data_IF_417153875895
#
_entry.id   IF_417153875895
#
_cell.length_a   1.000
_cell.length_b   1.000
_cell.length_c   1.000
_cell.angle_alpha   90.00
_cell.angle_beta   90.00
_cell.angle_gamma   90.00
#
_symmetry.space_group_name_H-M   'P 1'
#
loop_
_entity.id
_entity.type
_entity.pdbx_description
1 polymer ?
#
# COMPACT_ATOMS: atom_id res chain seq x y z
N UNK A 1 -7.05 15.10 -4.69
CA UNK A 1 -8.26 14.56 -4.42
C UNK A 1 -9.31 15.47 -4.77
N UNK A 2 -10.11 15.14 -5.52
CA UNK A 2 -11.36 15.65 -5.54
C UNK A 2 -12.66 15.11 -4.35
N UNK A 3 -12.80 14.26 -3.90
CA UNK A 3 -13.24 13.99 -2.83
C UNK A 3 -13.74 14.79 -1.75
N UNK A 4 -14.44 15.62 -1.33
CA UNK A 4 -14.34 16.93 -0.06
C UNK A 4 -15.42 15.56 1.13
N UNK A 5 -15.12 16.29 2.57
CA UNK A 5 -15.97 16.35 3.35
C UNK A 5 -15.72 17.45 4.16
N UNK A 6 -16.99 18.06 4.27
CA UNK A 6 -17.44 19.00 4.82
C UNK A 6 -18.52 19.08 6.25
N UNK A 7 -17.91 19.73 7.04
CA UNK A 7 -18.39 19.57 7.81
C UNK A 7 -19.66 20.31 8.58
N UNK A 8 -21.12 20.04 8.94
CA UNK A 8 -22.17 20.42 8.84
C UNK A 8 -22.93 20.20 10.55
N UNK A 9 -22.73 20.98 11.48
CA UNK A 9 -23.56 20.63 12.94
C UNK A 9 -22.23 19.58 13.18
N UNK A 10 -22.41 19.21 13.95
CA UNK A 10 -21.79 17.10 14.22
C UNK A 10 -21.65 16.63 13.38
N UNK A 11 -22.41 16.16 12.15
CA UNK A 11 -22.02 15.53 10.92
C UNK A 11 -20.90 15.98 10.23
N UNK A 12 -20.11 14.75 9.46
CA UNK A 12 -19.15 15.20 8.62
C UNK A 12 -20.05 14.70 6.93
N UNK A 13 -20.27 15.54 5.85
CA UNK A 13 -21.03 15.11 4.95
C UNK A 13 -19.49 15.09 3.54
N UNK A 14 -20.15 14.18 3.38
CA UNK A 14 -18.99 13.43 2.21
C UNK A 14 -19.45 13.35 0.73
N UNK A 15 -18.74 14.00 0.02
CA UNK A 15 -19.17 14.16 -1.36
C UNK A 15 -17.82 13.54 -2.78
N UNK A 16 -18.01 13.15 -3.66
CA UNK A 16 -17.43 12.65 -4.73
C UNK A 16 -16.52 11.17 -5.20
N UNK A 17 -15.72 10.69 -5.18
CA UNK A 17 -15.40 9.33 -6.42
C UNK A 17 -14.17 9.08 -5.53
N UNK A 18 -14.30 7.74 -5.28
CA UNK A 18 -12.93 7.45 -5.07
C UNK A 18 -12.78 6.02 -5.89
N UNK A 19 -11.14 5.67 -6.50
CA UNK A 19 -11.00 5.05 -7.75
C UNK A 19 -10.31 3.76 -6.62
N UNK A 20 -10.44 2.71 -6.87
CA UNK A 20 -9.13 1.95 -6.74
C UNK A 20 -9.18 1.52 -5.34
N UNK A 21 -10.51 1.16 -4.88
CA UNK A 21 -10.87 1.02 -3.01
C UNK A 21 -10.90 -0.40 -2.94
N UNK A 22 -9.28 -0.99 -2.45
CA UNK A 22 -9.17 -2.27 -2.21
C UNK A 22 -9.80 -3.19 -1.36
N UNK A 23 -10.18 -4.07 -1.56
CA UNK A 23 -10.64 -4.61 -0.55
C UNK A 23 -12.63 -4.27 -0.65
N UNK A 24 -12.96 -3.46 -1.05
CA UNK A 24 -14.52 -3.06 -0.99
C UNK A 24 -15.66 -4.27 -1.70
N UNK A 25 -15.01 -4.77 -2.59
CA UNK A 25 -15.38 -6.28 -2.65
C UNK A 25 -15.83 -7.55 -2.23
N UNK A 26 -15.04 -7.54 -1.32
CA UNK A 26 -15.60 -8.24 0.01
C UNK A 26 -17.18 -7.96 0.57
N UNK A 27 -17.36 -9.66 0.75
CA UNK A 27 -18.25 -9.38 1.32
C UNK A 27 -18.30 -9.55 2.52
N UNK A 28 -17.36 -9.42 3.47
CA UNK A 28 -17.22 -9.30 4.87
C UNK A 28 -16.97 -7.82 5.32
N UNK A 29 -16.65 -6.82 4.04
CA UNK A 29 -16.47 -5.75 4.07
C UNK A 29 -17.57 -5.05 4.34
N UNK A 30 -17.66 -3.91 5.60
CA UNK A 30 -17.98 -3.22 6.40
C UNK A 30 -17.99 -2.07 6.61
N UNK A 31 -16.77 -1.03 6.49
CA UNK A 31 -16.57 -0.10 6.73
C UNK A 31 -15.66 0.20 5.70
N UNK A 32 -15.70 1.53 5.46
CA UNK A 32 -14.56 2.34 4.40
C UNK A 32 -14.05 3.49 5.10
N UNK A 33 -12.12 3.39 5.45
CA UNK A 33 -11.54 4.63 5.44
C UNK A 33 -11.38 5.29 4.53
N UNK A 34 -12.35 6.73 4.32
CA UNK A 34 -12.43 7.80 3.26
C UNK A 34 -11.40 8.54 3.65
N UNK A 35 -10.25 8.95 2.56
CA UNK A 35 -9.76 9.80 2.82
C UNK A 35 -10.60 11.12 2.17
N UNK A 36 -11.00 12.57 2.07
CA UNK A 36 -11.37 13.67 1.64
C UNK A 36 -10.70 14.93 1.82
N UNK A 37 -11.06 15.63 1.09
CA UNK A 37 -10.48 17.22 1.40
C UNK A 37 -11.27 17.88 2.06
N UNK A 38 -11.13 18.44 3.15
CA UNK A 38 -11.66 19.07 4.17
C UNK A 38 -11.45 20.81 3.62
N UNK A 39 -12.70 21.33 3.24
CA UNK A 39 -12.91 22.88 2.68
C UNK A 39 -12.89 23.63 3.74
N UNK A 40 -10.89 24.13 4.42
CA UNK A 40 -10.85 25.43 5.41
C UNK A 40 -9.54 25.88 4.66
N UNK A 41 -10.02 27.34 3.92
CA UNK A 41 -9.03 27.78 3.52
C UNK A 41 -7.67 28.42 4.46
N UNK A 42 -7.99 28.77 5.51
CA UNK A 42 -7.05 28.92 6.26
C UNK A 42 -5.89 27.74 7.08
N UNK A 43 -6.19 26.54 6.43
CA UNK A 43 -5.38 25.31 6.64
C UNK A 43 -3.99 25.66 5.81
N UNK A 44 -3.10 25.21 6.46
CA UNK A 44 -2.12 24.14 5.37
C UNK A 44 -2.43 23.27 4.78
N UNK A 45 -1.38 23.10 3.25
CA UNK A 45 -1.67 22.13 2.54
C UNK A 45 -1.57 20.68 3.01
N UNK A 46 -1.03 20.54 4.33
CA UNK A 46 -0.73 19.31 4.84
C UNK A 46 -2.07 18.94 6.29
N UNK A 47 -3.01 19.96 6.49
CA UNK A 47 -3.95 19.73 6.94
C UNK A 47 -5.59 20.07 6.15
N UNK A 48 -5.24 20.35 5.09
CA UNK A 48 -6.52 19.63 3.67
C UNK A 48 -6.71 18.69 3.98
N UNK A 49 -6.91 17.26 4.69
CA UNK A 49 -7.23 16.35 4.26
C UNK A 49 -7.61 15.38 5.55
N UNK A 50 -9.13 15.17 5.65
CA UNK A 50 -9.53 14.52 6.89
C UNK A 50 -9.74 12.84 6.28
N UNK A 51 -9.74 11.74 7.12
CA UNK A 51 -9.82 10.55 7.50
C UNK A 51 -11.05 10.62 8.22
N UNK A 52 -12.40 9.88 7.43
CA UNK A 52 -13.76 9.24 7.77
C UNK A 52 -13.81 7.79 8.18
N UNK A 53 -14.31 7.14 9.09
CA UNK A 53 -14.62 5.91 8.71
C UNK A 53 -16.55 6.03 8.29
N UNK A 54 -16.41 5.18 7.01
CA UNK A 54 -17.64 5.30 6.75
C UNK A 54 -18.11 3.80 6.35
N UNK A 55 -19.77 3.49 7.14
CA UNK A 55 -20.19 2.40 7.13
C UNK A 55 -20.60 2.21 5.37
N UNK A 56 -20.08 0.74 4.92
CA UNK A 56 -20.73 0.80 3.72
C UNK A 56 -22.46 0.66 3.27
N UNK A 57 -23.21 0.82 4.06
CA UNK A 57 -24.46 0.61 3.83
C UNK A 57 -25.12 1.98 4.42
N UNK A 58 -24.03 2.93 4.79
CA UNK A 58 -24.80 4.58 5.07
C UNK A 58 -25.46 5.39 3.50
N UNK A 59 -26.61 5.53 3.73
CA UNK A 59 -27.03 6.49 2.82
C UNK A 59 -26.22 6.87 1.44
N UNK A 60 -26.40 6.79 -0.08
CA UNK A 60 -25.41 7.88 -0.36
C UNK A 60 -23.94 7.03 -1.06
N UNK A 61 -23.33 5.91 -0.44
CA UNK A 61 -22.65 5.02 -0.60
C UNK A 61 -22.88 4.16 -1.90
N UNK A 62 -22.33 4.32 -2.66
CA UNK A 62 -22.21 3.16 -4.09
C UNK A 62 -21.21 2.41 -4.56
N UNK A 63 -21.05 1.66 -4.91
CA UNK A 63 -20.27 0.99 -5.37
C UNK A 63 -20.44 0.70 -6.90
N UNK A 64 -20.19 1.64 -7.82
CA UNK A 64 -20.00 1.47 -8.95
C UNK A 64 -19.76 0.04 -10.23
N UNK A 65 -18.74 -0.29 -9.32
CA UNK A 65 -17.91 -1.22 -10.43
C UNK A 65 -16.68 -1.70 -9.83
N UNK A 66 -16.60 -3.36 -9.91
CA UNK A 66 -15.42 -3.35 -9.53
C UNK A 66 -14.07 -3.05 -10.69
N UNK A 67 -13.12 -3.00 -10.67
CA UNK A 67 -11.63 -2.85 -11.84
C UNK A 67 -10.89 -3.90 -11.66
N UNK A 68 -10.97 -4.21 -12.81
CA UNK A 68 -9.64 -5.59 -13.17
C UNK A 68 -8.40 -4.78 -13.13
N UNK A 69 -7.38 -5.56 -12.97
CA UNK A 69 -6.15 -6.00 -12.80
C UNK A 69 -5.04 -7.52 -13.43
N UNK A 70 -4.59 -6.45 -14.69
CA UNK A 70 -4.04 -7.59 -15.54
C UNK A 70 -5.04 -8.56 -16.00
N UNK A 71 -6.41 -8.10 -16.20
CA UNK A 71 -7.44 -8.87 -17.00
C UNK A 71 -8.23 -9.65 -15.76
N UNK A 72 -7.59 -9.60 -14.56
CA UNK A 72 -8.47 -10.21 -13.34
C UNK A 72 -9.17 -9.34 -12.56
N UNK A 73 -10.05 -9.57 -11.63
CA UNK A 73 -10.83 -8.94 -10.62
C UNK A 73 -10.42 -8.82 -9.24
N UNK A 74 -9.65 -9.85 -8.89
CA UNK A 74 -8.98 -9.87 -7.65
C UNK A 74 -9.75 -10.47 -6.75
N UNK A 75 -10.55 -11.58 -7.19
CA UNK A 75 -11.83 -11.80 -5.76
C UNK A 75 -11.23 -12.71 -4.86
N UNK A 76 -12.01 -12.43 -3.35
CA UNK A 76 -13.27 -11.82 -3.53
C UNK A 76 -12.78 -10.48 -2.55
N UNK A 77 -11.49 -10.29 -2.88
CA UNK A 77 -11.49 -8.41 -2.44
C UNK A 77 -11.44 -7.63 -3.65
N UNK A 78 -11.08 -7.48 -4.49
CA UNK A 78 -10.92 -6.42 -5.53
C UNK A 78 -10.92 -5.30 -5.42
N UNK A 79 -10.38 -4.71 -6.37
CA UNK A 79 -10.75 -3.18 -6.20
C UNK A 79 -11.57 -2.45 -6.98
N UNK A 80 -12.64 -1.33 -6.53
CA UNK A 80 -13.75 -0.74 -6.60
C UNK A 80 -13.84 0.64 -7.14
N UNK A 81 -14.64 1.46 -7.77
CA UNK A 81 -15.16 2.57 -7.93
C UNK A 81 -16.36 2.84 -7.02
N UNK A 82 -16.14 3.42 -6.18
CA UNK A 82 -17.12 4.12 -4.95
C UNK A 82 -17.50 5.64 -5.18
N UNK A 83 -19.00 5.98 -5.22
CA UNK A 83 -19.35 6.80 -5.29
C UNK A 83 -19.76 7.49 -3.82
N UNK A 84 -19.71 8.67 -3.78
CA UNK A 84 -20.27 8.93 -2.34
C UNK A 84 -21.01 10.51 -2.41
N UNK A 85 -22.38 10.19 -2.29
CA UNK A 85 -23.49 11.31 -2.86
C UNK A 85 -23.91 11.62 -1.67
N UNK A 86 -23.58 12.77 -0.75
CA UNK A 86 -24.04 13.10 0.57
C UNK A 86 -24.68 12.19 1.93
N UNK A 87 -23.20 11.80 1.80
CA UNK A 87 -23.10 11.05 2.42
C UNK A 87 -22.92 11.29 3.91
N UNK A 88 -23.61 11.24 5.25
CA UNK A 88 -23.60 11.50 6.33
C UNK A 88 -22.87 10.81 7.39
N UNK A 89 -22.36 11.07 7.90
CA UNK A 89 -21.48 10.18 9.58
C UNK A 89 -21.52 11.13 10.85
N UNK A 90 -21.31 10.91 11.47
CA UNK A 90 -21.35 11.57 12.99
C UNK A 90 -19.42 12.04 12.84
N UNK A 91 -19.53 13.43 13.12
CA UNK A 91 -18.08 13.97 13.85
C UNK A 91 -17.28 12.89 14.12
N UNK A 92 -18.00 11.93 14.99
CA UNK A 92 -16.98 10.87 16.04
C UNK A 92 -16.64 9.68 15.00
N UNK A 93 -17.03 9.79 13.63
CA UNK A 93 -16.38 8.20 12.70
C UNK A 93 -14.84 9.27 11.60
N UNK A 94 -14.79 10.77 12.84
CA UNK A 94 -13.48 11.20 12.15
C UNK A 94 -11.72 10.56 12.94
N UNK A 95 -11.10 10.48 12.26
CA UNK A 95 -10.31 9.77 12.74
C UNK A 95 -8.98 10.95 13.07
N UNK A 96 -8.81 10.51 14.26
CA UNK A 96 -7.71 12.03 15.03
C UNK A 96 -7.85 13.06 14.52
N UNK A 97 -8.74 13.56 14.28
CA UNK A 97 -9.75 14.89 14.20
C UNK A 97 -9.65 15.66 12.81
N UNK A 98 -10.19 16.83 12.02
CA UNK A 98 -10.35 17.19 11.00
C UNK A 98 -9.01 18.00 10.48
N UNK A 99 -8.40 17.71 9.29
CA UNK A 99 -7.16 17.84 9.03
C UNK A 99 -5.96 16.79 9.15
N UNK A 100 -6.10 15.92 10.37
CA UNK A 100 -5.22 14.95 10.53
C UNK A 100 -5.12 13.83 9.11
N UNK A 101 -5.73 13.37 8.24
CA UNK A 101 -5.67 12.73 7.18
C UNK A 101 -4.60 12.77 6.46
N UNK A 102 -3.40 13.50 6.38
CA UNK A 102 -2.07 13.78 5.54
C UNK A 102 -1.16 12.81 6.82
N UNK A 103 -1.29 12.68 7.78
CA UNK A 103 -0.67 12.41 8.62
C UNK A 103 -0.58 11.15 9.33
N UNK A 104 -1.98 10.56 9.40
CA UNK A 104 -2.07 9.35 9.37
C UNK A 104 -1.95 8.59 8.29
N UNK A 105 -1.86 9.13 7.24
CA UNK A 105 -1.22 8.57 5.99
C UNK A 105 0.50 8.21 5.41
N UNK A 106 0.86 9.54 6.30
CA UNK A 106 2.45 9.30 6.28
C UNK A 106 2.80 8.36 7.46
N UNK A 107 1.61 8.14 8.56
CA UNK A 107 2.93 7.43 9.98
C UNK A 107 2.21 5.79 9.24
N UNK A 108 1.41 5.44 8.75
CA UNK A 108 1.12 4.02 8.17
C UNK A 108 2.03 3.88 6.88
N UNK A 109 2.37 4.79 5.96
CA UNK A 109 3.04 4.47 4.95
C UNK A 109 4.39 4.30 5.13
N UNK A 110 5.23 4.88 6.40
CA UNK A 110 6.45 4.67 6.50
C UNK A 110 6.79 2.87 7.27
N UNK A 111 6.18 2.51 8.02
CA UNK A 111 6.52 1.21 8.48
C UNK A 111 5.88 -0.17 6.68
N UNK A 112 4.83 0.70 6.07
CA UNK A 112 4.31 -0.07 5.39
C UNK A 112 5.52 0.07 3.83
N UNK A 113 6.30 0.58 3.70
CA UNK A 113 7.24 0.51 2.93
C UNK A 113 8.45 -0.71 3.16
N UNK A 114 9.17 -0.67 4.36
CA UNK A 114 9.66 -1.50 4.83
C UNK A 114 9.01 -2.84 4.87
N UNK A 115 8.05 -3.03 5.22
CA UNK A 115 7.03 -4.39 4.93
C UNK A 115 6.89 -4.80 3.01
N UNK A 116 6.77 -3.88 2.53
CA UNK A 116 6.94 -4.32 0.86
C UNK A 116 8.52 -4.38 0.64
N UNK A 117 9.36 -3.77 1.14
CA UNK A 117 10.64 -4.70 1.06
C UNK A 117 11.01 -6.21 0.91
N UNK A 118 10.63 -6.21 2.43
CA UNK A 118 10.50 -7.66 2.86
C UNK A 118 10.06 -8.43 2.09
N UNK A 119 8.81 -8.17 1.35
CA UNK A 119 8.13 -9.30 0.84
C UNK A 119 8.91 -9.68 -0.41
N UNK A 120 9.17 -8.62 -0.87
CA UNK A 120 9.85 -8.43 -2.10
C UNK A 120 11.45 -9.43 -2.30
N UNK A 121 12.14 -9.48 -0.74
CA UNK A 121 13.26 -10.08 -0.61
C UNK A 121 12.75 -11.45 -0.06
N UNK A 122 11.79 -11.83 -0.20
CA UNK A 122 10.82 -12.94 0.23
C UNK A 122 10.87 -13.76 -1.14
N UNK A 123 10.10 -12.85 -2.07
CA UNK A 123 9.65 -13.66 -3.36
C UNK A 123 10.99 -13.77 -4.11
N UNK A 124 12.22 -12.90 -4.49
CA UNK A 124 13.51 -12.91 -4.90
C UNK A 124 14.62 -14.09 -4.05
N UNK A 125 14.13 -14.60 -2.87
CA UNK A 125 15.06 -15.60 -2.00
C UNK A 125 14.35 -17.10 -3.11
N UNK A 126 12.84 -17.11 -2.98
CA UNK A 126 12.33 -18.06 -3.63
C UNK A 126 12.32 -18.32 -5.29
N UNK A 127 12.50 -17.61 -5.77
CA UNK A 127 12.61 -16.58 -7.00
C UNK A 127 14.45 -17.94 -7.12
N UNK A 128 15.33 -17.89 -6.42
CA UNK A 128 16.64 -17.98 -6.71
C UNK A 128 16.59 -19.21 -6.32
N UNK A 129 15.75 -19.72 -5.33
CA UNK A 129 15.99 -21.42 -5.11
C UNK A 129 15.19 -22.33 -6.06
N UNK A 130 14.12 -21.41 -7.14
CA UNK A 130 13.34 -22.00 -7.89
C UNK A 130 14.83 -22.29 -9.21
N UNK A 131 15.07 -21.28 -9.53
CA UNK A 131 16.38 -21.14 -10.45
C UNK A 131 17.38 -21.97 -10.07
N UNK A 132 18.06 -21.80 -9.04
CA UNK A 132 19.01 -23.30 -8.69
C UNK A 132 18.84 -24.44 -8.89
N UNK A 133 17.41 -24.72 -8.13
CA UNK A 133 16.94 -26.17 -8.76
C UNK A 133 16.29 -26.44 -10.12
N UNK A 134 15.78 -25.65 -11.02
CA UNK A 134 15.98 -26.07 -12.45
C UNK A 134 17.35 -25.87 -12.92
N UNK A 135 18.35 -25.04 -12.59
CA UNK A 135 19.78 -24.80 -13.30
C UNK A 135 20.11 -26.36 -12.84
N UNK A 136 20.21 -26.95 -11.98
CA UNK A 136 20.51 -27.96 -11.94
C UNK A 136 20.18 -29.39 -12.15
N UNK A 137 18.35 -29.24 -12.07
CA UNK A 137 17.75 -30.15 -12.66
C UNK A 137 17.78 -30.44 -14.27
N UNK A 138 17.47 -29.36 -15.12
CA UNK A 138 17.50 -29.65 -16.33
C UNK A 138 19.01 -29.95 -17.39
N UNK A 139 18.85 -30.61 -17.87
CA UNK A 139 20.16 -31.27 -18.70
C UNK A 139 19.60 -30.28 -20.20
N UNK A 140 20.54 -29.51 -20.92
CA UNK A 140 20.96 -29.00 -22.38
C UNK A 140 22.11 -29.34 -22.71
N UNK A 141 21.95 -29.50 -23.86
CA UNK A 141 23.62 -29.69 -24.57
C UNK A 141 24.64 -30.62 -23.76
N UNK A 142 24.20 -31.66 -23.43
CA UNK A 142 25.32 -32.69 -22.67
C UNK A 142 25.46 -32.21 -21.21
N UNK A 143 24.70 -31.22 -20.59
CA UNK A 143 25.41 -30.93 -19.49
C UNK A 143 23.94 -30.08 -18.09
N UNK A 144 24.16 -30.01 -17.22
CA UNK A 144 23.25 -29.24 -16.60
C UNK A 144 23.16 -27.55 -17.08
N UNK A 145 22.38 -26.63 -16.63
CA UNK A 145 22.04 -25.49 -17.34
C UNK A 145 22.65 -24.72 -16.44
N UNK A 146 22.97 -24.75 -15.07
CA UNK A 146 24.17 -24.05 -14.37
C UNK A 146 25.13 -23.96 -14.94
N UNK A 147 25.80 -25.07 -15.60
CA UNK A 147 27.14 -24.95 -16.00
C UNK A 147 27.09 -24.23 -17.46
N UNK A 148 26.04 -23.85 -18.04
CA UNK A 148 26.10 -23.20 -19.32
C UNK A 148 26.19 -21.45 -19.22
N UNK A 149 27.27 -20.83 -19.92
CA UNK A 149 27.40 -19.61 -20.14
C UNK A 149 27.63 -18.49 -18.59
N UNK A 150 26.60 -17.40 -18.00
CA UNK A 150 27.14 -17.17 -16.83
C UNK A 150 26.04 -17.45 -15.71
N UNK A 151 25.22 -18.28 -15.83
CA UNK A 151 24.44 -18.65 -15.44
C UNK A 151 24.73 -18.81 -13.69
N UNK A 152 26.29 -19.34 -13.55
CA UNK A 152 26.65 -19.64 -11.85
C UNK A 152 27.11 -18.05 -11.56
N UNK A 153 27.57 -17.03 -12.16
CA UNK A 153 27.60 -15.93 -12.40
C UNK A 153 26.35 -14.88 -11.52
N UNK A 154 25.47 -15.28 -12.66
CA UNK A 154 24.10 -14.65 -12.07
C UNK A 154 23.61 -15.07 -11.02
N UNK A 155 23.48 -16.33 -10.12
CA UNK A 155 23.29 -17.19 -9.10
C UNK A 155 24.14 -15.79 -7.89
N UNK A 156 25.26 -16.08 -8.46
CA UNK A 156 26.50 -14.99 -6.83
C UNK A 156 25.83 -13.83 -7.25
N UNK A 157 25.40 -13.18 -8.08
CA UNK A 157 24.95 -11.90 -8.35
C UNK A 157 23.56 -11.42 -7.54
N UNK A 158 22.88 -12.55 -7.80
CA UNK A 158 21.31 -12.66 -7.11
C UNK A 158 21.70 -12.72 -5.83
N UNK A 159 22.28 -13.81 -5.27
CA UNK A 159 22.61 -14.26 -3.62
C UNK A 159 23.23 -12.52 -3.22
N UNK A 160 24.05 -12.16 -3.70
CA UNK A 160 24.91 -11.00 -3.21
C UNK A 160 23.87 -9.91 -2.74
N UNK A 161 22.46 -9.86 -4.39
CA UNK A 161 22.00 -8.57 -4.29
C UNK A 161 20.58 -8.78 -2.86
N UNK A 162 20.47 -9.86 -3.03
CA UNK A 162 19.42 -10.23 -2.16
C UNK A 162 19.70 -10.13 -0.51
N UNK A 163 21.35 -10.30 -0.04
CA UNK A 163 21.65 -9.92 1.05
C UNK A 163 21.89 -9.10 1.23
N UNK A 164 22.52 -7.57 0.71
CA UNK A 164 22.41 -6.39 0.39
C UNK A 164 21.22 -5.99 0.54
N UNK A 165 20.06 -6.13 -0.21
CA UNK A 165 18.71 -5.51 0.05
C UNK A 165 18.10 -6.03 1.43
N UNK A 166 18.26 -7.14 2.15
CA UNK A 166 17.87 -7.63 3.28
C UNK A 166 18.64 -6.58 4.25
N UNK A 167 19.74 -7.17 4.12
CA UNK A 167 20.80 -6.13 5.33
C UNK A 167 20.12 -4.42 5.36
N UNK A 168 20.10 -4.00 4.36
CA UNK A 168 19.79 -2.52 4.30
C UNK A 168 18.34 -2.37 5.04
N UNK A 169 17.29 -3.30 4.57
CA UNK A 169 16.35 -3.26 4.97
C UNK A 169 15.74 -3.50 6.65
N UNK A 170 17.01 -4.01 6.99
CA UNK A 170 16.92 -4.12 8.30
C UNK A 170 17.53 -3.20 9.22
N UNK A 171 18.29 -2.67 8.56
CA UNK A 171 19.09 -1.81 8.69
C UNK A 171 17.74 -0.19 9.00
N UNK A 172 16.81 -0.14 8.02
CA UNK A 172 15.78 0.64 8.01
C UNK A 172 14.77 0.33 8.96
N UNK A 173 14.55 -0.60 9.53
CA UNK A 173 13.93 -1.19 10.42
C UNK A 173 13.96 -0.67 12.00
N UNK A 174 15.42 -1.03 11.89
CA UNK A 174 15.91 -1.08 13.40
C UNK A 174 16.26 0.70 13.45
N UNK A 175 16.46 1.65 12.33
CA UNK A 175 16.18 2.93 12.32
C UNK A 175 15.14 3.22 12.83
N UNK A 176 14.39 2.90 12.15
CA UNK A 176 12.77 3.76 12.45
C UNK A 176 12.41 3.32 14.07
N UNK A 177 12.93 1.92 14.73
CA UNK A 177 12.54 1.48 16.03
C UNK A 177 13.48 2.44 17.01
N UNK A 178 14.29 3.27 17.12
CA UNK A 178 14.91 4.01 16.95
C UNK A 178 14.46 5.32 17.36
N UNK A 179 14.59 6.19 16.21
CA UNK A 179 13.80 7.15 15.82
C UNK A 179 12.89 7.85 15.35
N UNK A 180 12.02 6.91 14.97
CA UNK A 180 10.41 6.92 14.31
C UNK A 180 10.59 7.11 12.87
N UNK A 181 9.41 7.38 12.30
CA UNK A 181 9.05 7.48 10.80
C UNK A 181 9.93 8.58 10.24
N UNK A 182 9.63 9.81 11.15
CA UNK A 182 10.50 11.18 10.45
C UNK A 182 11.96 10.65 10.43
N UNK A 183 13.19 10.14 11.60
CA UNK A 183 14.13 10.53 11.70
C UNK A 183 14.96 9.08 10.83
N UNK A 184 13.77 7.86 10.36
CA UNK A 184 14.18 7.25 9.49
C UNK A 184 13.91 7.54 8.37
N UNK A 185 13.25 8.51 7.96
CA UNK A 185 12.60 8.78 6.21
C UNK A 185 13.88 8.75 5.15
N UNK A 186 15.25 9.05 5.45
CA UNK A 186 16.13 8.42 4.32
C UNK A 186 16.41 7.44 4.02
N UNK A 187 16.26 6.25 4.98
CA UNK A 187 16.92 4.95 5.31
C UNK A 187 15.50 4.42 4.73
N UNK A 188 14.28 4.71 5.36
CA UNK A 188 12.94 4.37 4.12
C UNK A 188 12.87 4.47 3.04
N UNK A 189 13.42 5.59 2.50
CA UNK A 189 13.44 5.75 0.91
C UNK A 189 14.57 5.12 0.47
N UNK A 190 15.35 5.03 0.97
CA UNK A 190 16.55 4.48 0.15
C UNK A 190 16.56 2.73 -0.32
N UNK A 191 15.86 2.06 0.86
CA UNK A 191 15.23 0.76 0.46
C UNK A 191 14.34 0.66 -0.21
N UNK A 192 13.56 1.44 -1.15
CA UNK A 192 12.80 1.72 -1.97
C UNK A 192 13.28 1.77 -3.52
N UNK A 193 14.72 2.03 -3.66
CA UNK A 193 15.86 1.94 -4.83
C UNK A 193 16.09 0.67 -5.27
N UNK A 194 16.68 0.53 -3.81
CA UNK A 194 17.28 -0.87 -3.97
C UNK A 194 16.43 -2.38 -4.28
#
# INVERSE_FOLDING_TARGET
>A
MQATATLEGDEVVINGTKWWSSGIGDPRAKISIVMARTENPDMDRHHQHTMVLVPLNTPGVTIKRMLPVFGTYDEPHGHGEVEFKNVRVPLSNVIAGLGKGFEIAQGRLGPGRIHHCMRCIGAAEESLDLMIKRGISRVAFGKPLINLGGNRERVAEARLAIDQARLLTLYAAWKLDQLGALGAMTEIAAIKVV
#
